data_IF_923224485163
#
_entry.id   IF_923224485163
#
_cell.length_a   1.000
_cell.length_b   1.000
_cell.length_c   1.000
_cell.angle_alpha   90.00
_cell.angle_beta   90.00
_cell.angle_gamma   90.00
#
_symmetry.space_group_name_H-M   'P 1'
#
loop_
_entity.id
_entity.type
_entity.pdbx_description
1 polymer ?
#
# COMPACT_ATOMS: atom_id res chain seq x y z
N UNK A 1 -1.45 -27.59 -14.13
CA UNK A 1 -0.68 -26.59 -14.60
C UNK A 1 -1.33 -25.23 -13.82
N UNK A 2 -1.02 -24.81 -12.77
CA UNK A 2 -1.80 -23.24 -11.69
C UNK A 2 -1.57 -22.39 -12.86
N UNK A 3 -2.13 -21.66 -13.82
CA UNK A 3 -2.09 -20.63 -14.37
C UNK A 3 -1.99 -19.32 -13.09
N UNK A 4 -0.83 -19.30 -12.42
CA UNK A 4 -1.07 -17.82 -11.66
C UNK A 4 -0.32 -16.76 -12.61
N UNK A 5 -0.90 -15.83 -12.84
CA UNK A 5 -0.53 -14.64 -13.57
C UNK A 5 0.82 -13.86 -12.57
N UNK A 6 2.19 -14.33 -12.29
CA UNK A 6 3.20 -13.75 -11.36
C UNK A 6 3.25 -12.34 -11.57
N UNK A 7 3.19 -12.19 -13.18
CA UNK A 7 3.33 -10.93 -13.75
C UNK A 7 2.41 -9.53 -13.76
N UNK A 8 1.10 -10.01 -13.04
CA UNK A 8 -0.18 -9.32 -12.10
C UNK A 8 0.12 -8.60 -11.60
N UNK A 9 0.56 -8.77 -10.24
CA UNK A 9 1.07 -8.28 -9.16
C UNK A 9 2.17 -7.38 -9.12
N UNK A 10 3.48 -7.78 -9.82
CA UNK A 10 4.85 -7.80 -10.10
C UNK A 10 4.82 -6.21 -10.38
N UNK A 11 5.36 -5.53 -9.69
CA UNK A 11 5.55 -4.52 -10.16
C UNK A 11 5.17 -2.78 -9.19
N UNK A 12 5.38 -1.90 -9.99
CA UNK A 12 4.97 -0.28 -9.09
C UNK A 12 3.80 -0.08 -9.45
N UNK A 13 3.14 0.64 -8.47
CA UNK A 13 1.69 0.99 -8.47
C UNK A 13 1.48 1.86 -7.33
N UNK A 14 0.69 3.35 -8.25
CA UNK A 14 0.47 4.02 -7.30
C UNK A 14 -0.81 5.10 -7.95
N UNK A 15 -1.50 5.68 -6.84
CA UNK A 15 -3.21 6.76 -7.47
C UNK A 15 -2.41 7.87 -8.06
N UNK A 16 -1.51 8.15 -8.99
CA UNK A 16 -1.36 9.60 -8.82
C UNK A 16 -1.22 9.92 -10.41
N UNK A 17 -2.49 10.19 -11.47
CA UNK A 17 -2.03 10.38 -12.59
C UNK A 17 -1.74 11.61 -13.41
N UNK A 18 -1.46 12.48 -12.53
CA UNK A 18 -1.05 14.05 -12.62
C UNK A 18 -0.36 14.08 -14.09
N UNK A 19 0.23 13.07 -14.46
CA UNK A 19 0.97 13.15 -16.09
C UNK A 19 1.11 12.03 -16.52
N UNK A 20 -0.10 11.49 -16.46
CA UNK A 20 -0.73 10.59 -17.48
C UNK A 20 -1.38 11.00 -18.79
N UNK A 21 -1.32 10.41 -20.05
CA UNK A 21 -2.49 11.43 -20.73
C UNK A 21 -3.80 10.14 -20.90
N UNK A 22 -4.60 10.56 -21.21
CA UNK A 22 -6.23 9.89 -20.37
C UNK A 22 -5.94 8.99 -18.86
N UNK A 23 -5.32 9.66 -18.13
CA UNK A 23 -5.29 9.26 -16.51
C UNK A 23 -6.86 9.43 -15.82
N UNK A 24 -7.54 9.68 -16.73
CA UNK A 24 -8.87 10.04 -15.50
C UNK A 24 -10.03 8.92 -17.02
N UNK A 25 -9.33 8.02 -17.47
CA UNK A 25 -9.85 6.77 -17.67
C UNK A 25 -9.53 5.88 -16.48
N UNK A 26 -8.72 5.85 -15.95
CA UNK A 26 -8.30 4.43 -15.06
C UNK A 26 -9.10 4.50 -14.04
N UNK A 27 -10.17 5.19 -13.87
CA UNK A 27 -11.27 5.58 -12.87
C UNK A 27 -10.27 5.53 -11.85
N UNK A 28 -9.27 6.35 -11.51
CA UNK A 28 -8.34 6.69 -10.34
C UNK A 28 -9.12 8.31 -9.64
N UNK A 29 -9.99 8.65 -9.92
CA UNK A 29 -10.67 10.31 -10.12
C UNK A 29 -11.52 9.98 -8.69
N UNK A 30 -11.31 9.67 -7.72
CA UNK A 30 -11.86 9.53 -6.51
C UNK A 30 -10.99 9.81 -5.31
N UNK A 31 -11.32 10.74 -4.28
CA UNK A 31 -10.56 11.07 -3.03
C UNK A 31 -10.33 10.46 -2.41
N UNK A 32 -8.66 9.73 -2.86
CA UNK A 32 -7.72 8.98 -2.17
C UNK A 32 -6.70 9.38 -1.51
N UNK A 33 -6.09 9.39 -0.76
CA UNK A 33 -4.41 10.18 -0.27
C UNK A 33 -3.84 9.48 -0.88
N UNK A 34 -2.59 10.28 -1.38
CA UNK A 34 -1.68 9.42 -2.43
C UNK A 34 -0.82 7.69 -1.59
N UNK A 35 -1.00 6.88 -2.69
CA UNK A 35 -0.56 5.68 -1.89
C UNK A 35 0.34 4.87 -3.28
N UNK A 36 2.11 4.88 -2.80
CA UNK A 36 2.45 3.95 -3.52
C UNK A 36 3.01 2.28 -2.82
N UNK A 37 2.53 1.65 -3.75
CA UNK A 37 3.35 0.40 -3.81
C UNK A 37 4.11 -0.32 -4.43
N UNK A 38 5.43 -0.90 -3.65
CA UNK A 38 5.47 -2.23 -4.75
C UNK A 38 5.73 -3.23 -4.64
N UNK A 39 5.63 -4.77 -5.87
CA UNK A 39 5.34 -5.37 -5.31
C UNK A 39 6.26 -6.69 -6.08
N UNK A 40 6.85 -7.47 -5.33
CA UNK A 40 7.76 -8.37 -5.59
C UNK A 40 7.14 -9.96 -5.61
N UNK A 41 7.05 -10.84 -6.64
CA UNK A 41 6.55 -12.12 -6.57
C UNK A 41 7.89 -13.24 -6.74
N UNK A 42 7.47 -14.19 -5.75
CA UNK A 42 8.59 -14.96 -5.94
C UNK A 42 8.50 -16.24 -6.74
N UNK A 43 8.61 -17.36 -6.90
CA UNK A 43 8.46 -18.91 -7.37
C UNK A 43 7.45 -19.33 -7.52
N UNK A 44 7.23 -18.98 -6.05
CA UNK A 44 6.11 -19.92 -5.58
C UNK A 44 4.86 -19.08 -5.26
N UNK A 45 4.70 -17.87 -5.77
CA UNK A 45 3.51 -16.86 -6.13
C UNK A 45 3.44 -16.05 -4.71
N UNK A 46 4.60 -16.26 -3.84
CA UNK A 46 4.45 -15.39 -2.62
C UNK A 46 4.34 -13.62 -3.06
N UNK A 47 3.50 -13.13 -2.32
CA UNK A 47 4.15 -11.34 -2.57
C UNK A 47 4.79 -10.84 -1.60
N UNK A 48 5.66 -9.96 -2.05
CA UNK A 48 6.77 -9.61 -0.44
C UNK A 48 6.67 -7.64 -1.35
N UNK A 49 6.83 -6.58 -0.58
CA UNK A 49 7.02 -5.12 -0.95
C UNK A 49 6.78 -4.48 0.14
N UNK A 50 6.78 -3.29 -0.49
CA UNK A 50 6.35 -2.53 0.35
C UNK A 50 4.74 -1.27 -0.12
N UNK A 51 4.10 -0.59 1.00
CA UNK A 51 3.27 0.05 1.04
C UNK A 51 3.28 1.46 1.86
N UNK A 52 3.13 2.76 1.25
CA UNK A 52 3.45 3.77 1.44
C UNK A 52 2.30 4.95 1.06
N UNK A 53 1.87 5.22 2.53
CA UNK A 53 1.31 6.92 2.67
C UNK A 53 1.31 7.70 3.72
N UNK A 54 1.28 8.78 3.55
CA UNK A 54 1.27 9.90 4.62
C UNK A 54 0.96 9.36 6.02
N UNK A 55 -0.24 8.83 5.70
CA UNK A 55 -1.24 7.75 7.20
C UNK A 55 -0.68 6.97 7.64
N UNK A 56 -0.41 6.08 7.00
CA UNK A 56 0.83 4.83 6.96
C UNK A 56 1.80 5.23 7.98
N UNK A 57 2.63 6.53 7.40
CA UNK A 57 3.72 6.84 8.22
C UNK A 57 3.47 7.40 9.75
N UNK A 58 2.06 8.17 9.59
CA UNK A 58 1.70 8.39 11.09
C UNK A 58 1.07 8.02 11.75
N UNK A 59 0.39 6.88 11.27
CA UNK A 59 0.10 5.82 12.04
C UNK A 59 1.36 5.03 12.69
N UNK A 60 2.35 4.74 11.71
CA UNK A 60 3.55 3.94 12.47
C UNK A 60 4.76 5.15 13.06
N UNK A 61 4.75 5.92 13.20
CA UNK A 61 5.77 6.86 13.49
C UNK A 61 7.13 6.00 13.79
N UNK A 62 7.21 5.34 14.60
CA UNK A 62 8.52 4.22 15.42
C UNK A 62 9.15 3.88 14.42
N UNK A 63 8.61 3.19 13.29
CA UNK A 63 9.46 2.60 12.27
C UNK A 63 8.97 2.92 10.91
N UNK A 64 9.87 2.76 10.10
CA UNK A 64 9.37 2.92 8.69
C UNK A 64 9.38 1.79 7.88
N UNK A 65 9.91 0.67 8.78
CA UNK A 65 9.74 -0.87 8.21
C UNK A 65 8.10 -1.34 8.16
N UNK A 66 7.76 -0.76 6.77
CA UNK A 66 6.53 -1.25 6.55
C UNK A 66 6.34 -1.96 5.77
N UNK A 67 5.86 -3.46 5.57
CA UNK A 67 6.27 -4.50 4.42
C UNK A 67 4.41 -4.84 4.32
N UNK A 68 4.19 -4.76 2.80
CA UNK A 68 3.04 -5.51 2.45
C UNK A 68 3.36 -6.91 2.10
N UNK A 69 2.55 -8.06 2.49
CA UNK A 69 3.13 -9.17 2.48
C UNK A 69 1.88 -10.31 1.79
N UNK A 70 2.20 -11.28 0.86
CA UNK A 70 0.74 -11.84 0.48
C UNK A 70 1.45 -13.33 0.50
N UNK A 71 0.85 -14.68 1.06
CA UNK A 71 1.01 -16.02 1.56
C UNK A 71 1.15 -16.38 0.24
N UNK A 72 2.04 -17.65 -0.30
CA UNK A 72 1.28 -18.17 -1.37
C UNK A 72 -0.29 -18.87 -1.75
N UNK A 73 -0.47 -18.59 -2.85
CA UNK A 73 -1.84 -19.03 -3.37
C UNK A 73 -2.20 -20.62 -2.70
N UNK A 74 -3.00 -20.51 -2.21
CA UNK A 74 -3.49 -21.99 -1.74
C UNK A 74 -4.25 -22.90 -3.45
N UNK A 75 -4.18 -24.05 -3.10
CA UNK A 75 -4.50 -24.41 -4.12
C UNK A 75 -6.21 -24.37 -5.13
N UNK A 76 -6.96 -23.67 -3.83
CA UNK A 76 -8.20 -23.30 -4.74
C UNK A 76 -8.27 -21.42 -4.57
N UNK A 77 -6.87 -21.06 -4.39
CA UNK A 77 -6.90 -19.66 -4.46
C UNK A 77 -7.48 -18.64 -5.90
N UNK A 78 -8.69 -17.94 -5.98
CA UNK A 78 -8.48 -17.22 -7.43
C UNK A 78 -7.97 -15.91 -7.05
N UNK A 79 -7.68 -15.23 -8.15
CA UNK A 79 -6.99 -14.19 -8.21
C UNK A 79 -7.59 -13.27 -7.13
N UNK A 80 -8.91 -13.08 -7.22
CA UNK A 80 -9.93 -12.30 -6.62
C UNK A 80 -9.98 -12.41 -4.95
N UNK A 81 -9.75 -13.62 -4.64
CA UNK A 81 -9.23 -13.98 -3.00
C UNK A 81 -8.08 -13.68 -2.34
N UNK A 82 -7.49 -12.99 -3.00
CA UNK A 82 -5.92 -12.68 -2.83
C UNK A 82 -6.15 -11.82 -1.38
N UNK A 83 -5.60 -11.75 0.21
CA UNK A 83 -4.97 -10.90 0.81
C UNK A 83 -3.87 -10.64 0.63
N UNK A 84 -3.77 -9.61 1.20
CA UNK A 84 -2.76 -8.57 1.70
C UNK A 84 -2.54 -8.40 2.81
N UNK A 85 -1.82 -8.48 3.93
CA UNK A 85 -1.08 -8.27 5.40
C UNK A 85 -0.10 -7.50 4.91
N UNK A 86 -0.67 -6.15 5.68
CA UNK A 86 0.65 -4.75 6.03
C UNK A 86 0.88 -5.54 7.39
N UNK A 87 2.51 -5.18 7.61
CA UNK A 87 2.75 -5.65 9.10
C UNK A 87 4.29 -4.39 9.06
N UNK A 88 3.99 -4.14 10.69
CA UNK A 88 4.93 -3.33 11.13
C UNK A 88 6.50 -3.86 11.67
N UNK A 89 7.29 -3.47 11.66
CA UNK A 89 8.31 -3.68 13.03
C UNK A 89 7.69 -3.02 14.42
N UNK A 90 7.20 -4.32 15.21
CA UNK A 90 7.00 -3.69 16.64
C UNK A 90 7.62 -4.77 17.95
N UNK A 91 8.08 -4.17 18.45
CA UNK A 91 8.71 -5.38 19.65
C UNK A 91 9.55 -6.32 19.25
N UNK A 92 10.28 -6.05 18.55
CA UNK A 92 11.17 -7.07 17.41
C UNK A 92 10.61 -8.00 16.89
N UNK A 93 9.06 -7.74 16.38
CA UNK A 93 8.50 -8.95 15.74
C UNK A 93 7.65 -7.95 15.03
N UNK A 94 7.66 -8.82 13.55
CA UNK A 94 6.44 -8.20 12.45
C UNK A 94 5.12 -8.46 13.13
N UNK A 95 4.56 -7.35 13.39
CA UNK A 95 3.04 -7.12 13.73
C UNK A 95 2.20 -7.13 12.56
N UNK A 96 0.71 -7.25 11.90
CA UNK A 96 -0.18 -7.40 10.51
C UNK A 96 -1.22 -6.32 11.71
N UNK A 97 -0.77 -5.02 11.03
CA UNK A 97 -1.62 -3.68 11.54
C UNK A 97 -2.80 -3.32 10.40
N UNK A 98 -2.92 -4.04 9.11
CA UNK A 98 -4.25 -3.85 8.42
C UNK A 98 -4.02 -5.22 7.41
N UNK A 99 -5.13 -5.31 6.83
CA UNK A 99 -5.08 -6.37 5.84
C UNK A 99 -6.06 -5.83 4.78
N UNK A 100 -5.86 -5.81 3.70
CA UNK A 100 -6.25 -5.44 2.10
C UNK A 100 -6.61 -6.90 1.32
N UNK A 101 -8.11 -6.76 0.74
CA UNK A 101 -8.03 -7.88 -0.57
C UNK A 101 -7.88 -7.69 -1.77
N UNK A 102 -7.24 -8.14 -2.49
CA UNK A 102 -7.87 -7.86 -3.91
C UNK A 102 -10.04 -7.80 -4.24
N UNK A 103 -10.44 -6.88 -4.91
CA UNK A 103 -11.66 -7.09 -4.91
C UNK A 103 -12.05 -6.90 -6.58
N UNK A 104 -10.91 -6.64 -7.18
CA UNK A 104 -10.99 -6.11 -8.66
C UNK A 104 -9.76 -6.12 -9.18
N UNK A 105 -9.49 -6.73 -10.29
CA UNK A 105 -8.20 -6.09 -11.31
C UNK A 105 -8.49 -6.21 -12.64
N UNK A 106 -8.24 -4.69 -13.31
CA UNK A 106 -8.39 -4.52 -15.17
C UNK A 106 -7.34 -4.32 -15.37
N UNK A 107 -7.48 -5.66 -15.74
CA UNK A 107 -5.60 -5.96 -16.43
C UNK A 107 -5.55 -5.14 -18.10
N UNK A 108 -6.31 -4.40 -18.45
CA UNK A 108 -6.22 -3.78 -20.24
C UNK A 108 -5.83 -2.33 -19.31
N UNK A 109 -5.69 -1.90 -18.22
CA UNK A 109 -5.85 -0.72 -17.74
C UNK A 109 -4.52 -0.68 -16.66
N UNK A 110 -3.94 -2.17 -16.37
CA UNK A 110 -3.12 -2.41 -15.64
C UNK A 110 -3.78 -1.76 -13.90
N UNK A 111 -4.94 -1.92 -13.67
CA UNK A 111 -5.53 -0.96 -12.37
C UNK A 111 -5.67 -2.23 -11.48
N UNK A 112 -5.67 -2.25 -10.28
CA UNK A 112 -5.90 -2.97 -8.97
C UNK A 112 -6.68 -1.92 -8.18
N UNK A 113 -7.75 -2.96 -7.58
CA UNK A 113 -8.47 -2.42 -6.43
C UNK A 113 -8.84 -3.42 -5.50
N UNK A 114 -8.02 -2.64 -4.04
CA UNK A 114 -8.14 -3.43 -2.90
C UNK A 114 -9.44 -2.81 -2.21
N UNK A 115 -9.91 -3.51 -1.58
CA UNK A 115 -11.03 -3.31 -0.20
C UNK A 115 -10.24 -3.83 0.81
N UNK A 116 -10.43 -2.68 1.93
CA UNK A 116 -10.16 -3.02 3.52
C UNK A 116 -11.01 -3.72 3.92
N UNK A 117 -9.97 -5.00 3.98
CA UNK A 117 -10.46 -6.42 5.24
C UNK A 117 -10.56 -5.77 6.71
N UNK A 118 -9.65 -5.39 7.36
CA UNK A 118 -9.09 -5.13 8.45
C UNK A 118 -8.19 -4.17 8.84
N UNK A 119 -8.14 -2.71 9.87
CA UNK A 119 -7.25 -1.67 9.63
C UNK A 119 -7.72 -0.96 11.19
N UNK A 120 -6.96 -1.37 12.36
CA UNK A 120 -7.22 -1.20 13.55
C UNK A 120 -6.80 0.49 13.29
N UNK A 121 -5.91 1.26 12.92
CA UNK A 121 -5.92 2.52 12.76
C UNK A 121 -6.33 3.53 11.79
N UNK A 122 -7.14 2.87 11.05
CA UNK A 122 -7.78 3.88 9.78
C UNK A 122 -6.45 4.29 8.75
N UNK A 123 -5.59 3.63 8.61
CA UNK A 123 -4.38 3.71 7.67
C UNK A 123 -5.11 3.95 6.20
N UNK A 124 -5.64 3.56 6.20
CA UNK A 124 -6.21 3.05 4.56
C UNK A 124 -7.64 3.44 4.34
N UNK A 125 -7.63 4.17 3.25
CA UNK A 125 -9.53 4.04 3.14
C UNK A 125 -10.00 2.88 3.02
N UNK A 126 -11.64 2.87 2.71
CA UNK A 126 -12.50 1.85 2.39
C UNK A 126 -12.07 1.29 1.49
N UNK A 127 -11.76 1.66 0.06
CA UNK A 127 -11.45 1.31 -0.97
C UNK A 127 -9.96 2.30 -1.76
N UNK A 128 -9.09 1.16 -1.89
CA UNK A 128 -7.91 1.67 -2.83
C UNK A 128 -7.61 1.15 -3.96
N UNK A 129 -7.56 2.01 -5.00
CA UNK A 129 -7.18 1.89 -6.07
C UNK A 129 -6.06 2.53 -6.76
N UNK A 130 -4.79 1.76 -7.45
CA UNK A 130 -3.93 1.92 -7.78
C UNK A 130 -3.69 1.47 -9.39
N UNK A 131 -2.94 2.15 -10.18
CA UNK A 131 -2.43 1.70 -11.88
C UNK A 131 -0.88 1.84 -11.37
N UNK A 132 -0.63 0.42 -12.29
CA UNK A 132 0.95 0.35 -12.47
C UNK A 132 1.52 0.78 -13.47
N UNK A 133 2.82 1.21 -13.12
CA UNK A 133 4.24 1.81 -13.79
C UNK A 133 3.63 3.43 -14.04
N UNK A 134 3.16 4.03 -13.75
CA UNK A 134 2.50 5.40 -13.21
C UNK A 134 4.17 6.25 -13.45
N UNK A 135 3.87 7.61 -14.51
CA UNK A 135 5.01 8.61 -14.48
C UNK A 135 5.91 9.32 -13.62
N UNK A 136 4.94 9.54 -12.32
CA UNK A 136 4.61 10.22 -11.27
C UNK A 136 5.54 9.18 -9.87
N UNK A 137 5.74 7.68 -10.48
CA UNK A 137 5.23 7.11 -9.42
C UNK A 137 7.17 7.28 -8.69
N UNK A 138 8.12 7.52 -8.99
CA UNK A 138 9.64 7.23 -8.15
C UNK A 138 9.15 8.94 -7.46
N UNK A 139 9.16 9.54 -7.76
CA UNK A 139 8.62 11.49 -7.31
C UNK A 139 7.62 10.69 -5.97
N UNK A 140 6.53 10.57 -6.63
CA UNK A 140 5.87 10.32 -5.43
C UNK A 140 5.96 9.59 -4.10
N UNK A 141 7.21 8.44 -4.74
CA UNK A 141 7.56 7.50 -3.69
C UNK A 141 8.75 8.15 -2.75
N UNK A 142 9.40 9.01 -3.29
CA UNK A 142 10.04 10.40 -2.80
C UNK A 142 9.61 11.07 -1.85
N UNK A 143 8.76 12.02 -2.14
CA UNK A 143 8.01 12.34 -1.40
C UNK A 143 7.42 11.56 -0.08
N UNK A 144 6.70 10.61 -0.26
CA UNK A 144 6.25 9.66 0.73
C UNK A 144 7.67 9.43 1.73
N UNK A 145 8.87 8.78 1.14
CA UNK A 145 9.54 8.78 2.00
C UNK A 145 10.08 9.59 2.91
N UNK A 146 10.52 10.97 2.49
CA UNK A 146 10.77 11.83 3.03
C UNK A 146 9.55 12.68 4.11
N UNK A 147 8.82 12.36 3.56
CA UNK A 147 7.57 12.40 4.35
C UNK A 147 7.54 11.53 5.76
N UNK A 148 7.79 10.24 5.83
CA UNK A 148 7.56 9.19 6.34
C UNK A 148 9.26 9.20 7.82
N UNK A 149 10.13 9.82 6.54
CA UNK A 149 11.30 10.54 7.76
C UNK A 149 11.28 11.60 8.75
N UNK A 150 10.14 12.17 8.47
CA UNK A 150 9.93 13.12 9.55
C UNK A 150 8.77 12.59 10.50
N UNK A 151 8.09 11.35 10.67
CA UNK A 151 6.78 11.29 11.27
C UNK A 151 6.96 10.68 12.95
N UNK A 152 8.27 10.50 13.32
CA UNK A 152 8.25 10.38 14.86
C UNK A 152 8.90 11.82 15.35
N UNK A 153 9.66 12.68 15.11
CA UNK A 153 9.64 14.02 15.24
C UNK A 153 8.48 14.67 15.31
N UNK A 154 7.29 14.86 14.30
CA UNK A 154 6.10 14.91 15.11
C UNK A 154 5.14 14.70 15.20
N UNK A 155 5.52 13.18 15.96
CA UNK A 155 4.82 12.69 17.24
C UNK A 155 5.35 13.15 18.47
N UNK A 156 6.71 13.48 18.67
CA UNK A 156 7.14 13.91 20.04
C UNK A 156 6.46 15.42 19.67
N UNK A 157 6.74 16.48 18.67
CA UNK A 157 5.86 17.78 18.67
C UNK A 157 4.54 17.59 19.21
N UNK A 158 3.94 17.06 18.83
CA UNK A 158 2.37 16.70 19.54
C UNK A 158 2.18 15.92 20.52
N UNK A 159 2.90 15.42 21.13
CA UNK A 159 3.23 14.69 22.22
C UNK A 159 3.73 16.51 23.55
N UNK A 160 4.13 16.66 22.99
CA UNK A 160 4.81 18.49 23.86
C UNK A 160 3.65 18.91 23.52
N UNK A 161 3.24 19.83 22.54
CA UNK A 161 2.05 19.92 22.68
C UNK A 161 0.87 20.27 23.42
N UNK A 162 0.94 18.72 23.58
CA UNK A 162 -0.28 18.26 24.62
C UNK A 162 -0.30 18.59 25.94
N UNK A 163 1.35 18.45 26.42
CA UNK A 163 1.41 18.40 27.63
C UNK A 163 1.66 20.34 27.79
N UNK A 164 2.01 21.16 26.74
CA UNK A 164 2.01 22.43 27.71
C UNK A 164 0.28 23.06 27.33
N UNK A 165 -0.40 22.44 27.22
CA UNK A 165 -2.41 22.49 26.88
C UNK A 165 -2.68 21.87 28.18
N UNK A 166 -2.26 20.62 28.97
CA UNK A 166 -2.70 20.50 29.95
C UNK A 166 -2.46 20.76 31.54
#
# INVERSE_FOLDING_TARGET
MYFYNTDLYKGRWSNNTEYLLGGGELGLDFAQPLITMELEVNEFGEINGGILSKRACDAMPLTWAISIESPEPGLSSIVFDRRFYIKQLKDDKMQVVAELKVSSVDERKNVITLKRVEDRWNIFPEVVKLAKNLPAYERDTNELSDYCVGSFQRLKDKISQSDVSS
#
